data_IF_981745667843
#
_entry.id   IF_981745667843
#
_cell.length_a   1.000
_cell.length_b   1.000
_cell.length_c   1.000
_cell.angle_alpha   90.00
_cell.angle_beta   90.00
_cell.angle_gamma   90.00
#
_symmetry.space_group_name_H-M   'P 1'
#
loop_
_entity.id
_entity.type
_entity.pdbx_description
1 polymer ?
#
# COMPACT_ATOMS: atom_id res chain seq x y z
N UNK A 1 37.58 -43.76 41.34
CA UNK A 1 36.84 -42.76 40.90
C UNK A 1 37.53 -41.18 40.28
N UNK A 2 37.10 -41.69 38.55
CA UNK A 2 37.12 -40.22 37.97
C UNK A 2 36.13 -40.48 37.12
N UNK A 3 35.10 -40.02 37.07
CA UNK A 3 33.80 -39.97 36.76
C UNK A 3 33.66 -39.56 34.90
N UNK A 4 33.13 -40.71 34.23
CA UNK A 4 32.40 -39.99 32.93
C UNK A 4 31.60 -38.69 33.10
N UNK A 5 32.07 -38.29 32.31
CA UNK A 5 30.99 -36.89 32.28
C UNK A 5 31.42 -36.30 31.13
N UNK A 6 30.19 -35.89 29.70
CA UNK A 6 29.90 -35.47 29.28
C UNK A 6 30.67 -35.34 27.74
N UNK A 7 30.36 -36.05 26.94
CA UNK A 7 30.39 -35.89 25.59
C UNK A 7 28.88 -35.31 25.33
N UNK A 8 29.14 -34.45 25.29
CA UNK A 8 27.75 -33.69 24.76
C UNK A 8 27.62 -33.72 23.57
N UNK A 9 27.17 -34.54 22.79
CA UNK A 9 27.03 -34.53 21.00
C UNK A 9 25.99 -33.58 20.23
N UNK A 10 26.59 -32.43 19.98
CA UNK A 10 25.84 -31.38 19.10
C UNK A 10 25.11 -32.54 18.27
N UNK A 11 24.42 -33.15 18.06
CA UNK A 11 23.58 -33.41 16.65
C UNK A 11 22.90 -32.32 16.18
N UNK A 12 23.58 -31.90 15.29
CA UNK A 12 23.68 -30.67 14.35
C UNK A 12 22.37 -31.33 13.36
N UNK A 13 20.98 -31.11 13.70
CA UNK A 13 19.92 -31.62 12.78
C UNK A 13 19.84 -30.63 11.56
N UNK A 14 20.58 -31.18 10.59
CA UNK A 14 20.83 -30.38 9.08
C UNK A 14 18.96 -30.02 9.16
N UNK A 15 19.00 -28.85 9.14
CA UNK A 15 17.42 -28.71 8.80
C UNK A 15 17.54 -28.94 7.56
N UNK A 16 16.19 -29.61 7.56
CA UNK A 16 15.95 -29.98 5.86
C UNK A 16 15.41 -29.20 5.22
N UNK A 17 15.84 -28.70 3.99
CA UNK A 17 15.35 -27.93 3.17
C UNK A 17 13.83 -27.81 2.62
N UNK A 18 12.99 -26.56 2.47
CA UNK A 18 11.70 -26.99 2.02
C UNK A 18 11.65 -27.03 0.42
N UNK A 19 10.99 -27.98 -0.04
CA UNK A 19 11.19 -28.65 -1.31
C UNK A 19 9.48 -27.71 -1.92
N UNK A 20 9.64 -26.56 -2.68
CA UNK A 20 8.25 -26.11 -3.10
C UNK A 20 8.91 -25.42 -4.92
N UNK A 21 7.26 -25.16 -5.54
CA UNK A 21 7.33 -24.93 -6.75
C UNK A 21 7.70 -23.18 -7.36
N UNK A 22 7.16 -22.61 -6.00
CA UNK A 22 7.25 -20.84 -6.06
C UNK A 22 7.43 -20.71 -4.21
N UNK A 23 8.60 -20.14 -4.38
CA UNK A 23 8.53 -18.99 -3.23
C UNK A 23 8.18 -18.02 -3.46
N UNK A 24 7.56 -17.08 -2.64
CA UNK A 24 6.73 -15.88 -2.50
C UNK A 24 7.13 -14.93 -1.38
N UNK A 25 8.05 -13.44 -1.91
CA UNK A 25 8.37 -12.82 -0.78
C UNK A 25 7.71 -11.50 -0.83
N UNK A 26 6.81 -11.78 0.37
CA UNK A 26 5.61 -10.72 0.68
C UNK A 26 4.48 -11.32 0.45
N UNK A 27 3.77 -10.70 1.76
CA UNK A 27 2.51 -11.28 1.97
C UNK A 27 1.62 -10.24 1.86
N UNK A 28 1.72 -9.47 0.99
CA UNK A 28 0.73 -8.20 1.00
C UNK A 28 -0.12 -8.55 -0.54
N UNK A 29 -0.80 -7.15 -0.45
CA UNK A 29 -1.72 -7.54 -1.49
C UNK A 29 -1.34 -8.43 -2.69
N UNK A 30 -0.39 -8.27 -3.30
CA UNK A 30 0.05 -9.04 -4.76
C UNK A 30 0.82 -10.95 -3.98
N UNK A 31 1.14 -10.77 -3.03
CA UNK A 31 2.04 -11.55 -2.88
C UNK A 31 1.01 -12.74 -1.85
N UNK A 32 -0.08 -12.33 -1.43
CA UNK A 32 -1.28 -13.00 -0.48
C UNK A 32 -2.18 -13.72 -2.09
N UNK A 33 -2.83 -12.69 -2.26
CA UNK A 33 -3.41 -12.80 -3.83
C UNK A 33 -2.78 -14.23 -4.71
N UNK A 34 -1.65 -14.12 -4.98
CA UNK A 34 -0.52 -14.91 -5.78
C UNK A 34 -0.53 -16.07 -5.26
N UNK A 35 -0.24 -16.26 -3.75
CA UNK A 35 -0.24 -17.71 -3.17
C UNK A 35 -1.75 -18.65 -3.09
N UNK A 36 -2.83 -17.88 -2.97
CA UNK A 36 -3.91 -18.90 -2.82
C UNK A 36 -4.12 -18.74 -4.61
N UNK A 37 -4.13 -17.75 -5.45
CA UNK A 37 -4.00 -18.47 -6.99
C UNK A 37 -3.04 -19.70 -7.43
N UNK A 38 -1.78 -19.50 -6.79
CA UNK A 38 -0.55 -20.93 -6.76
C UNK A 38 -1.35 -22.04 -6.68
N UNK A 39 -1.63 -22.00 -5.65
CA UNK A 39 -1.78 -22.95 -4.55
C UNK A 39 -3.15 -24.20 -4.80
N UNK A 40 -4.42 -22.84 -5.27
CA UNK A 40 -6.11 -23.32 -4.96
C UNK A 40 -6.49 -23.53 -6.58
N UNK A 41 -5.76 -23.09 -7.80
CA UNK A 41 -6.04 -22.95 -8.82
C UNK A 41 -5.06 -23.56 -9.49
N UNK A 42 -3.72 -23.51 -9.39
CA UNK A 42 -2.48 -24.16 -10.11
C UNK A 42 -1.76 -25.18 -9.42
N UNK A 43 -2.44 -25.76 -8.10
CA UNK A 43 -2.24 -26.79 -7.63
C UNK A 43 -0.35 -27.18 -7.33
N UNK A 44 0.37 -25.43 -7.02
CA UNK A 44 1.03 -25.64 -7.20
C UNK A 44 1.59 -25.53 -5.24
N UNK A 45 3.06 -26.00 -4.90
CA UNK A 45 3.68 -25.68 -3.87
C UNK A 45 4.24 -24.87 -2.95
N UNK A 46 3.54 -24.06 -2.56
CA UNK A 46 3.99 -22.49 -2.42
C UNK A 46 4.54 -22.33 -0.79
N UNK A 47 5.58 -21.34 -0.63
CA UNK A 47 5.67 -21.15 0.65
C UNK A 47 5.65 -19.23 0.28
N UNK A 48 4.65 -18.75 1.14
CA UNK A 48 5.38 -17.41 1.30
C UNK A 48 5.92 -16.80 2.68
N UNK A 49 6.60 -15.97 2.42
CA UNK A 49 7.67 -15.16 3.38
C UNK A 49 7.14 -13.80 3.48
N UNK A 50 6.82 -13.69 4.84
CA UNK A 50 6.06 -12.32 5.04
C UNK A 50 6.74 -11.87 6.86
N UNK A 51 7.21 -11.03 6.77
CA UNK A 51 8.02 -9.99 7.45
C UNK A 51 7.06 -9.30 8.87
N UNK A 52 5.86 -9.11 8.43
CA UNK A 52 4.66 -8.99 9.35
C UNK A 52 4.11 -10.35 9.89
N UNK A 53 2.94 -10.14 11.00
CA UNK A 53 2.60 -11.26 11.72
C UNK A 53 0.97 -11.55 11.41
N UNK A 54 1.14 -11.21 9.94
CA UNK A 54 -0.24 -11.11 9.04
C UNK A 54 -0.15 -10.90 7.74
N UNK A 55 -0.72 -11.59 6.82
CA UNK A 55 -1.00 -11.19 5.50
C UNK A 55 -1.82 -10.02 5.22
N UNK A 56 -1.50 -9.19 3.88
CA UNK A 56 -2.87 -8.16 3.64
C UNK A 56 -1.75 -6.92 2.92
N UNK A 57 -0.44 -6.40 3.56
CA UNK A 57 0.29 -5.18 3.36
C UNK A 57 -0.71 -4.21 4.19
N UNK A 58 -0.53 -3.02 2.95
CA UNK A 58 -1.34 -1.99 2.93
C UNK A 58 -3.05 -2.16 3.47
N UNK A 59 -3.49 -3.34 3.23
CA UNK A 59 -5.17 -3.38 3.67
C UNK A 59 -4.84 -3.70 5.13
N UNK A 60 -5.65 -2.48 6.18
CA UNK A 60 -5.01 -2.43 7.48
C UNK A 60 -6.69 -1.81 8.08
N UNK A 61 -6.75 -2.51 9.25
CA UNK A 61 -7.67 -1.64 10.05
C UNK A 61 -7.47 -1.67 11.48
N UNK A 62 -7.82 -0.84 11.90
CA UNK A 62 -7.69 -0.90 13.67
C UNK A 62 -9.40 -1.58 14.14
N UNK A 63 -9.13 -2.13 15.33
CA UNK A 63 -9.93 -2.91 15.55
C UNK A 63 -10.54 -2.12 17.38
N UNK A 64 -11.55 -1.21 17.78
CA UNK A 64 -12.01 -0.76 18.21
C UNK A 64 -11.60 -1.71 20.09
N UNK A 65 -11.02 -1.99 21.07
CA UNK A 65 -10.75 -2.86 21.92
C UNK A 65 -12.48 -3.55 22.85
N UNK A 66 -13.23 -2.21 22.82
CA UNK A 66 -14.42 -2.65 23.43
C UNK A 66 -15.53 -3.08 22.68
N UNK A 67 -15.61 -2.83 21.67
CA UNK A 67 -16.69 -2.79 20.21
C UNK A 67 -16.25 -3.54 19.33
N UNK A 68 -15.14 -4.24 19.28
CA UNK A 68 -14.61 -5.26 18.34
C UNK A 68 -15.27 -4.68 16.74
N UNK A 69 -15.45 -3.46 16.56
CA UNK A 69 -15.84 -2.68 15.32
C UNK A 69 -14.21 -2.47 14.82
N UNK A 70 -13.94 -2.83 13.66
CA UNK A 70 -13.11 -2.27 12.73
C UNK A 70 -13.19 -1.18 12.07
N UNK A 71 -11.87 -0.13 11.71
CA UNK A 71 -11.75 0.83 11.15
C UNK A 71 -10.82 0.73 10.30
N UNK A 72 -10.83 0.76 8.84
CA UNK A 72 -9.56 0.77 7.49
C UNK A 72 -8.91 2.21 7.80
N UNK A 73 -7.90 1.88 7.77
CA UNK A 73 -6.69 3.21 7.93
C UNK A 73 -6.13 2.78 6.82
N UNK A 74 -5.65 1.79 5.66
CA UNK A 74 -4.71 1.66 4.51
C UNK A 74 -5.79 1.50 3.12
N UNK A 75 -6.15 0.26 2.94
CA UNK A 75 -6.95 -0.05 1.89
C UNK A 75 -8.52 0.44 2.24
N UNK A 76 -9.13 1.60 1.58
CA UNK A 76 -10.28 1.85 2.42
C UNK A 76 -11.69 0.74 1.34
N UNK A 77 -11.14 0.96 0.37
CA UNK A 77 -12.20 0.24 -0.76
C UNK A 77 -11.61 -0.68 -1.73
N UNK A 78 -12.41 -1.59 -2.30
CA UNK A 78 -11.65 -2.65 -3.52
C UNK A 78 -12.83 -2.18 -4.79
N UNK A 79 -11.82 -2.04 -5.96
CA UNK A 79 -12.20 -1.88 -7.54
C UNK A 79 -13.14 -3.20 -7.64
N UNK A 80 -14.14 -2.67 -8.08
CA UNK A 80 -15.38 -3.72 -8.66
C UNK A 80 -15.25 -3.87 -9.91
N UNK A 81 -14.38 -4.93 -9.89
CA UNK A 81 -14.03 -5.65 -10.99
C UNK A 81 -14.13 -7.60 -11.34
N UNK A 82 -14.53 -7.96 -12.35
CA UNK A 82 -14.15 -9.80 -12.21
C UNK A 82 -13.24 -10.07 -11.11
N UNK A 83 -11.69 -9.64 -10.92
CA UNK A 83 -10.83 -10.17 -10.57
C UNK A 83 -10.96 -9.81 -9.21
N UNK A 84 -11.28 -8.99 -8.28
CA UNK A 84 -11.61 -8.36 -6.77
C UNK A 84 -13.26 -9.32 -6.66
N UNK A 85 -13.84 -9.46 -7.30
CA UNK A 85 -15.23 -10.19 -7.41
C UNK A 85 -14.68 -11.61 -7.10
N UNK A 86 -14.30 -12.38 -8.16
CA UNK A 86 -13.85 -13.81 -8.32
C UNK A 86 -12.94 -14.11 -6.74
N UNK A 87 -12.33 -13.26 -6.64
CA UNK A 87 -11.19 -13.24 -5.48
C UNK A 87 -11.92 -13.56 -3.90
N UNK A 88 -13.08 -12.14 -3.37
CA UNK A 88 -13.97 -11.92 -2.85
C UNK A 88 -14.83 -13.68 -2.39
N UNK A 89 -15.06 -14.19 -3.61
CA UNK A 89 -16.10 -15.13 -4.02
C UNK A 89 -15.27 -16.40 -3.54
N UNK A 90 -14.47 -16.56 -3.88
CA UNK A 90 -12.89 -17.77 -4.01
C UNK A 90 -13.07 -17.86 -2.07
N UNK A 91 -12.56 -16.79 -1.25
CA UNK A 91 -12.22 -16.81 0.12
C UNK A 91 -13.86 -17.07 0.64
N UNK A 92 -15.01 -17.03 0.19
CA UNK A 92 -16.25 -16.68 0.77
C UNK A 92 -16.49 -15.80 1.72
N UNK A 93 -16.26 -14.58 1.63
CA UNK A 93 -16.07 -13.00 2.15
C UNK A 93 -17.44 -12.66 1.35
N UNK A 94 -18.51 -12.03 1.95
CA UNK A 94 -19.43 -11.27 1.18
C UNK A 94 -19.15 -9.73 0.95
N UNK A 95 -19.53 -9.40 0.14
CA UNK A 95 -19.35 -8.63 -0.59
C UNK A 95 -20.50 -7.03 -0.28
N UNK A 96 -19.84 -5.90 0.18
CA UNK A 96 -21.40 -5.22 0.11
C UNK A 96 -21.20 -3.84 -0.28
N UNK A 97 -21.68 -2.49 -0.09
CA UNK A 97 -21.75 -1.19 -0.54
C UNK A 97 -20.40 -0.44 -0.11
N UNK A 98 -19.69 0.58 -0.11
CA UNK A 98 -18.73 1.17 0.54
C UNK A 98 -19.26 1.57 1.62
N UNK A 99 -19.03 1.59 2.75
CA UNK A 99 -19.85 2.41 4.16
C UNK A 99 -19.04 3.52 4.10
N UNK A 100 -20.11 4.46 4.91
CA UNK A 100 -19.46 5.66 4.48
C UNK A 100 -20.31 6.35 5.45
N UNK A 101 -19.74 7.06 6.55
CA UNK A 101 -20.24 8.16 7.76
C UNK A 101 -20.71 8.89 7.75
N UNK A 102 -21.86 9.54 7.22
CA UNK A 102 -22.34 11.25 6.80
C UNK A 102 -21.58 11.81 7.80
N UNK A 103 -21.06 13.04 7.29
CA UNK A 103 -20.48 13.80 8.49
C UNK A 103 -19.87 14.98 7.68
N UNK A 104 -20.38 16.22 8.06
CA UNK A 104 -19.79 17.85 7.65
C UNK A 104 -18.13 17.39 6.93
N UNK A 105 -17.43 18.04 6.49
CA UNK A 105 -16.13 18.33 5.72
C UNK A 105 -15.97 19.78 6.19
N UNK A 106 -14.64 20.04 6.69
CA UNK A 106 -14.41 21.57 7.15
C UNK A 106 -12.93 21.40 6.20
N UNK A 107 -12.91 22.76 5.13
CA UNK A 107 -11.83 22.91 4.25
C UNK A 107 -10.69 23.69 4.96
N UNK A 108 -9.78 23.26 5.36
CA UNK A 108 -8.41 24.18 5.86
C UNK A 108 -7.59 24.14 5.46
N UNK A 109 -6.91 25.36 5.59
CA UNK A 109 -5.34 25.07 5.98
C UNK A 109 -4.86 24.83 6.37
N UNK A 110 -4.02 23.87 6.72
CA UNK A 110 -3.33 22.95 7.90
C UNK A 110 -1.97 24.07 7.67
N UNK A 111 -1.24 25.07 6.98
CA UNK A 111 -0.53 25.72 7.47
C UNK A 111 -0.34 27.24 8.61
N UNK A 112 -1.60 27.24 8.55
CA UNK A 112 -2.69 28.23 9.71
C UNK A 112 -3.60 27.87 10.83
N UNK A 113 -4.01 26.97 10.16
CA UNK A 113 -5.27 26.34 10.75
C UNK A 113 -6.87 26.84 10.85
N UNK A 114 -6.51 28.00 9.47
CA UNK A 114 -7.74 28.64 9.18
C UNK A 114 -8.51 27.83 8.00
N UNK A 115 -9.98 28.16 8.01
CA UNK A 115 -10.81 27.55 6.99
C UNK A 115 -11.08 28.32 5.74
N UNK A 116 -10.71 27.55 4.53
CA UNK A 116 -10.83 28.03 3.61
C UNK A 116 -12.32 28.21 2.44
N UNK A 117 -13.06 29.21 2.30
CA UNK A 117 -13.98 28.87 1.42
C UNK A 117 -13.98 28.08 0.25
N UNK A 118 -14.28 26.74 0.19
CA UNK A 118 -13.84 26.34 -1.03
C UNK A 118 -15.08 24.88 -0.96
N UNK A 119 -15.30 25.10 -2.13
CA UNK A 119 -16.53 24.18 -2.66
C UNK A 119 -16.12 22.72 -3.71
N UNK A 120 -16.24 21.65 -3.31
CA UNK A 120 -16.27 20.21 -3.72
C UNK A 120 -16.67 20.69 -5.24
N UNK A 121 -16.14 19.88 -6.59
CA UNK A 121 -16.85 19.40 -7.94
C UNK A 121 -18.31 18.48 -7.59
N UNK A 122 -18.76 18.67 -8.49
CA UNK A 122 -19.68 17.55 -8.49
C UNK A 122 -19.24 16.54 -9.20
N UNK A 123 -19.32 15.02 -8.78
CA UNK A 123 -19.03 13.64 -9.07
C UNK A 123 -18.86 13.84 -10.57
N UNK A 124 -20.12 14.21 -11.23
CA UNK A 124 -20.01 14.33 -12.66
C UNK A 124 -19.08 15.58 -13.49
N UNK A 125 -18.75 16.53 -12.66
CA UNK A 125 -17.85 17.58 -13.32
C UNK A 125 -15.92 16.41 -13.02
N UNK A 126 -16.10 15.54 -11.76
CA UNK A 126 -14.99 14.92 -11.58
C UNK A 126 -14.55 14.02 -12.80
N UNK A 127 -15.57 13.67 -13.21
CA UNK A 127 -15.63 12.19 -14.65
C UNK A 127 -14.88 13.31 -16.04
N UNK A 128 -15.73 14.43 -16.18
CA UNK A 128 -15.33 15.02 -17.17
C UNK A 128 -13.41 15.42 -18.07
N UNK A 129 -13.48 14.98 -18.96
CA UNK A 129 -12.05 15.15 -19.52
C UNK A 129 -11.04 14.30 -19.38
N UNK A 130 -11.51 12.88 -18.32
CA UNK A 130 -10.65 11.83 -18.21
C UNK A 130 -10.64 10.93 -19.00
N UNK A 131 -11.60 10.93 -19.83
CA UNK A 131 -11.11 9.53 -21.49
C UNK A 131 -10.11 10.32 -22.28
N UNK A 132 -9.14 10.86 -22.31
CA UNK A 132 -8.19 11.27 -23.07
C UNK A 132 -6.91 10.71 -22.22
N UNK A 133 -6.16 10.28 -23.53
CA UNK A 133 -4.93 9.50 -23.17
C UNK A 133 -3.50 10.05 -23.64
N UNK A 134 -3.13 11.48 -23.40
CA UNK A 134 -1.78 12.33 -23.09
C UNK A 134 -1.03 11.86 -22.37
N UNK A 135 -0.60 10.54 -21.59
CA UNK A 135 -0.40 10.16 -20.72
C UNK A 135 0.81 10.65 -20.20
N UNK A 136 2.10 11.51 -21.29
CA UNK A 136 3.31 11.56 -20.84
C UNK A 136 2.90 13.31 -20.62
N UNK A 137 1.96 14.15 -20.26
CA UNK A 137 2.00 15.06 -20.10
C UNK A 137 1.67 15.51 -18.49
N UNK A 138 2.64 16.64 -17.94
CA UNK A 138 2.16 17.20 -16.40
C UNK A 138 0.84 17.25 -16.07
N UNK A 139 0.46 16.40 -15.25
CA UNK A 139 -1.36 16.72 -14.62
C UNK A 139 -1.91 17.89 -15.27
N UNK A 140 -0.99 19.24 -14.51
CA UNK A 140 -1.47 20.97 -14.55
C UNK A 140 -1.95 20.82 -16.46
N UNK A 141 -0.96 20.33 -16.76
CA UNK A 141 -0.98 20.73 -18.24
C UNK A 141 -2.15 19.70 -19.06
N UNK A 142 -2.41 18.64 -18.88
CA UNK A 142 -3.49 17.55 -19.64
C UNK A 142 -4.85 18.10 -18.99
N UNK A 143 -5.13 18.76 -17.48
CA UNK A 143 -6.22 19.04 -16.93
C UNK A 143 -7.00 20.19 -17.74
N UNK A 144 -5.96 21.17 -17.85
CA UNK A 144 -6.42 22.82 -18.60
C UNK A 144 -6.31 22.23 -20.14
N UNK A 145 -5.74 20.89 -21.00
CA UNK A 145 -6.13 20.83 -21.96
C UNK A 145 -7.22 20.08 -22.17
N UNK A 146 -7.80 19.33 -21.70
CA UNK A 146 -8.64 18.65 -21.38
C UNK A 146 -10.23 18.59 -20.55
N UNK A 147 -9.94 20.09 -19.83
CA UNK A 147 -10.93 20.26 -18.72
C UNK A 147 -11.54 19.63 -18.34
N UNK A 148 -10.58 18.93 -17.58
CA UNK A 148 -10.56 17.80 -16.76
C UNK A 148 -9.86 18.59 -14.92
N UNK A 149 -9.76 20.05 -14.91
CA UNK A 149 -9.38 20.18 -13.54
C UNK A 149 -10.40 19.82 -12.28
N UNK A 150 -11.49 20.18 -12.37
CA UNK A 150 -12.54 19.39 -11.31
C UNK A 150 -12.29 17.75 -10.88
N UNK A 151 -11.46 17.23 -11.81
CA UNK A 151 -11.25 15.60 -11.03
C UNK A 151 -10.35 15.50 -10.31
N UNK A 152 -9.28 17.01 -10.06
CA UNK A 152 -7.87 16.74 -9.20
C UNK A 152 -8.85 16.67 -7.58
N UNK A 153 -10.09 17.07 -6.96
CA UNK A 153 -9.94 17.59 -5.80
C UNK A 153 -10.41 15.39 -5.70
N UNK A 154 -11.09 14.95 -6.32
CA UNK A 154 -11.63 13.52 -6.40
C UNK A 154 -10.42 13.09 -6.26
N UNK A 155 -9.36 13.06 -6.99
CA UNK A 155 -8.13 12.20 -7.21
C UNK A 155 -7.45 12.12 -5.72
N UNK A 156 -7.36 14.15 -5.19
CA UNK A 156 -7.06 14.03 -3.72
C UNK A 156 -7.45 13.40 -2.79
N UNK A 157 -9.02 12.94 -2.54
CA UNK A 157 -9.50 12.92 -1.17
C UNK A 157 -9.51 11.59 -1.53
N UNK A 158 -9.64 10.47 -3.10
CA UNK A 158 -9.35 9.32 -2.75
C UNK A 158 -7.94 8.40 -2.89
N UNK A 159 -7.17 9.43 -3.78
CA UNK A 159 -5.66 8.49 -3.43
C UNK A 159 -4.73 9.14 -3.36
N UNK A 160 -4.90 10.32 -2.86
CA UNK A 160 -3.63 11.42 -2.69
C UNK A 160 -2.54 11.38 -3.43
N UNK A 161 -2.82 11.14 -4.73
CA UNK A 161 -1.51 11.46 -5.74
C UNK A 161 -1.14 12.69 -5.38
N UNK A 162 0.31 13.03 -5.12
CA UNK A 162 1.10 13.99 -5.81
C UNK A 162 0.74 14.89 -6.81
N UNK A 163 -0.48 15.22 -7.06
CA UNK A 163 -0.49 16.10 -8.40
C UNK A 163 0.15 17.50 -8.99
N UNK A 164 0.57 18.19 -8.01
CA UNK A 164 2.03 18.99 -8.64
C UNK A 164 3.25 18.54 -9.56
N UNK A 165 3.17 17.08 -9.24
CA UNK A 165 4.55 16.00 -9.90
C UNK A 165 3.90 15.39 -11.04
N UNK A 166 2.84 15.04 -11.05
CA UNK A 166 2.81 13.99 -11.92
C UNK A 166 2.19 13.98 -13.21
N UNK A 167 2.65 13.21 -13.94
CA UNK A 167 2.54 12.61 -15.29
C UNK A 167 0.17 12.17 -14.82
N UNK A 168 -0.03 12.38 -16.17
CA UNK A 168 -1.64 11.64 -16.86
C UNK A 168 -1.02 10.33 -16.00
N UNK A 169 -0.30 9.47 -16.80
CA UNK A 169 0.19 8.06 -16.40
C UNK A 169 -0.33 7.69 -15.17
N UNK A 170 0.58 8.74 -14.01
CA UNK A 170 0.68 8.37 -12.80
C UNK A 170 -0.72 8.67 -12.29
N UNK A 171 -1.70 9.27 -12.81
CA UNK A 171 -3.23 9.42 -12.30
C UNK A 171 -3.94 8.73 -13.02
N UNK A 172 -3.94 8.13 -14.32
CA UNK A 172 -4.25 7.48 -14.98
C UNK A 172 -4.30 5.56 -14.12
N UNK A 173 -3.69 5.33 -13.42
CA UNK A 173 -2.88 4.03 -12.71
C UNK A 173 -3.77 4.14 -11.75
N UNK A 174 -3.77 5.39 -11.20
CA UNK A 174 -4.37 5.64 -9.75
C UNK A 174 -5.81 5.77 -9.56
N UNK A 175 -6.75 6.39 -10.05
CA UNK A 175 -7.19 6.58 -10.46
C UNK A 175 -8.54 6.39 -11.82
N UNK A 176 -9.85 5.55 -11.65
CA UNK A 176 -10.43 5.23 -12.65
C UNK A 176 -12.16 6.08 -11.86
N UNK A 177 -12.66 7.06 -12.57
CA UNK A 177 -14.34 7.13 -12.29
C UNK A 177 -15.17 6.70 -12.46
N UNK A 178 -14.53 5.63 -13.64
CA UNK A 178 -16.08 4.94 -14.15
C UNK A 178 -16.24 3.87 -13.81
N UNK A 179 -15.62 3.12 -12.53
CA UNK A 179 -15.29 1.76 -11.90
C UNK A 179 -15.88 2.29 -10.37
N UNK A 180 -17.10 1.76 -9.72
CA UNK A 180 -17.33 1.20 -8.68
C UNK A 180 -16.42 1.05 -7.74
N UNK A 181 -16.63 0.78 -5.99
CA UNK A 181 -16.01 0.15 -5.48
C UNK A 181 -16.79 -0.59 -4.26
N UNK A 182 -16.50 -1.44 -3.65
CA UNK A 182 -17.02 -2.43 -2.58
C UNK A 182 -15.85 -2.26 -1.66
N UNK A 183 -16.57 -2.93 -0.76
CA UNK A 183 -16.33 -3.45 0.76
C UNK A 183 -16.71 -4.73 1.29
N UNK A 184 -16.26 -6.25 2.53
CA UNK A 184 -16.78 -6.53 3.11
C UNK A 184 -18.04 -6.34 3.75
N UNK A 185 -18.76 -6.87 4.04
CA UNK A 185 -20.29 -6.49 4.35
C UNK A 185 -20.28 -6.31 6.08
N UNK A 186 -18.81 -6.59 6.28
CA UNK A 186 -18.30 -6.77 8.21
C UNK A 186 -17.77 -5.48 7.59
N UNK A 187 -17.57 -5.11 6.98
CA UNK A 187 -16.55 -3.49 7.30
C UNK A 187 -15.15 -3.87 7.75
N UNK A 188 -14.47 -4.74 7.51
CA UNK A 188 -12.67 -4.80 7.97
C UNK A 188 -12.54 -5.11 6.75
N UNK A 189 -11.97 -4.63 6.01
CA UNK A 189 -10.62 -5.20 4.60
C UNK A 189 -9.84 -6.01 4.98
N UNK A 190 -9.23 -6.03 6.39
CA UNK A 190 -8.10 -7.44 6.61
C UNK A 190 -9.34 -8.30 6.63
N UNK A 191 -10.60 -9.00 6.30
CA UNK A 191 -11.09 -9.98 6.73
C UNK A 191 -10.82 -11.01 5.56
N UNK A 192 -10.91 -10.61 4.30
CA UNK A 192 -10.16 -11.17 3.40
C UNK A 192 -8.54 -11.85 3.35
N UNK A 193 -7.91 -11.00 3.74
CA UNK A 193 -6.34 -11.43 4.42
C UNK A 193 -6.76 -12.76 5.59
N UNK A 194 -7.05 -12.46 6.26
CA UNK A 194 -7.65 -13.14 7.48
C UNK A 194 -8.26 -14.61 6.95
N UNK A 195 -8.92 -14.63 6.13
CA UNK A 195 -9.83 -15.62 5.21
C UNK A 195 -7.94 -16.53 4.37
N UNK A 196 -7.81 -15.72 3.88
CA UNK A 196 -6.23 -15.87 2.98
C UNK A 196 -5.21 -16.92 3.74
N UNK A 197 -4.99 -16.04 5.14
CA UNK A 197 -3.99 -16.53 6.32
C UNK A 197 -4.41 -18.17 6.41
N UNK A 198 -5.72 -18.31 6.74
CA UNK A 198 -6.38 -19.42 7.46
C UNK A 198 -6.53 -20.77 6.46
N UNK A 199 -6.66 -19.96 4.90
CA UNK A 199 -6.49 -21.03 3.93
C UNK A 199 -5.14 -21.55 3.61
N UNK A 200 -4.13 -20.71 3.66
CA UNK A 200 -2.42 -20.87 3.70
C UNK A 200 -1.86 -21.49 4.46
N UNK A 201 -2.41 -21.21 5.64
CA UNK A 201 -2.29 -21.77 6.90
C UNK A 201 -0.40 -22.03 7.08
N UNK A 202 0.27 -23.36 7.13
CA UNK A 202 1.50 -23.55 7.38
C UNK A 202 2.13 -23.05 5.94
N UNK A 203 1.88 -22.82 4.93
CA UNK A 203 2.59 -22.09 3.64
C UNK A 203 2.97 -20.74 4.01
N UNK A 204 2.68 -20.32 5.01
CA UNK A 204 3.36 -18.96 5.52
C UNK A 204 4.01 -18.65 6.64
N UNK A 205 5.00 -18.24 6.19
CA UNK A 205 6.64 -17.70 7.66
C UNK A 205 6.34 -16.36 7.67
N UNK A 206 5.20 -16.02 8.70
CA UNK A 206 5.40 -15.12 9.59
C UNK A 206 6.53 -14.37 9.90
N UNK A 207 6.79 -12.94 10.01
CA UNK A 207 7.77 -12.49 11.18
C UNK A 207 8.95 -13.02 10.56
N UNK A 208 9.25 -13.03 9.14
CA UNK A 208 10.55 -13.69 8.55
C UNK A 208 10.93 -13.01 7.38
N UNK A 209 12.17 -13.17 7.02
CA UNK A 209 12.73 -11.94 6.13
C UNK A 209 13.88 -13.31 5.10
N UNK A 210 13.94 -13.08 3.74
CA UNK A 210 14.81 -13.91 3.34
C UNK A 210 16.22 -12.66 3.57
N UNK A 211 17.42 -13.70 4.36
CA UNK A 211 18.80 -12.84 4.43
C UNK A 211 19.73 -13.77 3.37
N UNK A 212 19.11 -14.63 2.54
CA UNK A 212 20.37 -14.86 1.44
C UNK A 212 19.70 -15.80 0.71
N UNK A 213 19.97 -15.36 -0.78
CA UNK A 213 19.30 -15.99 -2.38
C UNK A 213 20.41 -16.88 -3.05
N UNK A 214 20.15 -17.86 -3.39
CA UNK A 214 21.15 -18.14 -4.54
C UNK A 214 19.89 -18.36 -6.05
N UNK A 215 20.15 -17.25 -7.06
CA UNK A 215 19.05 -17.73 -8.32
C UNK A 215 20.23 -18.27 -9.41
N UNK A 216 19.59 -19.36 -10.19
CA UNK A 216 20.21 -19.50 -11.05
C UNK A 216 19.01 -19.75 -12.38
N UNK A 217 19.29 -20.37 -13.51
CA UNK A 217 18.31 -20.67 -14.55
C UNK A 217 17.39 -21.35 -14.39
N UNK A 218 17.79 -22.46 -13.54
CA UNK A 218 16.80 -23.01 -13.07
C UNK A 218 15.76 -23.71 -11.60
N UNK A 219 16.69 -22.95 -10.88
CA UNK A 219 16.39 -23.34 -9.80
C UNK A 219 16.61 -21.99 -8.73
N UNK A 220 15.83 -21.52 -7.51
CA UNK A 220 16.45 -21.19 -6.05
C UNK A 220 16.60 -21.33 -4.93
N UNK A 221 17.54 -21.05 -4.17
CA UNK A 221 17.61 -21.62 -2.87
C UNK A 221 17.89 -20.27 -2.14
N UNK A 222 16.67 -20.00 -1.19
CA UNK A 222 16.71 -18.69 -0.07
C UNK A 222 17.41 -19.54 1.36
N UNK A 223 17.83 -18.87 2.37
CA UNK A 223 17.60 -19.17 3.53
C UNK A 223 16.87 -17.86 3.95
N UNK A 224 15.88 -18.21 4.88
CA UNK A 224 15.17 -17.10 5.72
C UNK A 224 15.30 -17.19 6.96
N UNK A 225 15.49 -16.37 8.21
CA UNK A 225 15.54 -16.44 9.29
C UNK A 225 14.06 -15.34 9.91
N UNK A 226 13.58 -16.46 11.18
CA UNK A 226 12.29 -15.58 11.49
C UNK A 226 12.95 -15.02 12.59
N UNK A 227 11.70 -14.61 13.46
CA UNK A 227 12.29 -13.32 14.89
C UNK A 227 12.86 -13.73 15.71
N UNK A 228 13.37 -15.04 15.76
CA UNK A 228 13.84 -15.59 16.62
C UNK A 228 15.26 -16.41 16.37
N UNK A 229 15.49 -15.72 15.13
CA UNK A 229 16.93 -15.84 14.17
C UNK A 229 16.97 -17.52 14.27
N UNK A 230 15.99 -18.09 13.58
CA UNK A 230 15.96 -19.81 13.10
C UNK A 230 15.47 -20.07 11.57
N UNK A 231 16.77 -20.65 11.18
CA UNK A 231 16.96 -20.27 9.79
C UNK A 231 16.32 -21.31 9.01
N UNK A 232 15.23 -21.34 8.41
CA UNK A 232 14.58 -21.94 8.05
C UNK A 232 15.12 -22.26 5.91
N UNK A 233 15.50 -23.00 5.43
CA UNK A 233 16.17 -23.43 4.19
C UNK A 233 15.25 -23.60 3.27
N UNK A 234 14.95 -22.98 1.86
CA UNK A 234 14.11 -23.57 0.93
C UNK A 234 15.01 -23.73 -0.44
N UNK A 235 14.27 -24.31 -1.15
CA UNK A 235 14.27 -24.83 -2.19
C UNK A 235 12.75 -24.54 -3.33
N UNK A 236 13.13 -23.42 -4.44
CA UNK A 236 12.12 -23.37 -5.11
C UNK A 236 12.32 -23.14 -6.85
N UNK A 237 11.24 -23.55 -7.36
CA UNK A 237 11.64 -23.54 -9.14
C UNK A 237 11.72 -22.16 -9.45
N UNK A 238 10.38 -20.97 -8.66
CA UNK A 238 10.92 -19.83 -9.36
C UNK A 238 10.49 -19.60 -7.86
N UNK A 239 10.83 -18.16 -7.97
CA UNK A 239 10.73 -16.45 -6.87
C UNK A 239 10.10 -15.99 -7.05
N UNK A 240 8.68 -15.52 -6.52
CA UNK A 240 8.33 -14.08 -7.09
C UNK A 240 8.35 -13.12 -5.88
N UNK A 241 8.72 -12.49 -6.37
CA UNK A 241 9.05 -11.12 -5.69
C UNK A 241 7.40 -10.18 -5.53
N UNK A 242 6.96 -9.54 -4.48
CA UNK A 242 6.48 -8.68 -4.64
C UNK A 242 6.23 -7.94 -3.54
N UNK A 243 7.53 -7.59 -2.91
CA UNK A 243 8.13 -6.11 -2.07
C UNK A 243 8.30 -5.01 -2.41
N UNK A 244 8.08 -3.95 -2.57
CA UNK A 244 8.70 -2.82 -3.02
C UNK A 244 10.32 -3.24 -2.88
N UNK A 245 10.77 -2.47 -3.97
CA UNK A 245 12.28 -2.38 -4.09
C UNK A 245 13.76 -2.43 -3.11
N UNK A 246 12.80 -1.19 -2.63
CA UNK A 246 13.56 -0.29 -1.10
C UNK A 246 13.65 -0.90 -0.10
N UNK A 247 12.86 -2.48 -0.18
CA UNK A 247 13.02 -3.01 1.22
C UNK A 247 14.02 -4.33 0.68
N UNK A 248 14.35 -4.33 -0.79
CA UNK A 248 15.16 -5.62 -1.09
C UNK A 248 16.79 -5.14 -0.63
N UNK A 249 17.12 -5.78 -0.18
CA UNK A 249 19.01 -5.93 0.22
C UNK A 249 19.60 -6.39 -1.16
N UNK A 250 20.52 -5.58 -1.66
CA UNK A 250 20.82 -6.30 -2.91
C UNK A 250 21.85 -7.47 -2.67
N UNK A 251 22.51 -7.64 -1.73
CA UNK A 251 23.41 -8.64 -1.21
C UNK A 251 22.39 -9.82 -1.17
N UNK A 252 21.52 -9.90 -0.46
CA UNK A 252 20.84 -10.79 0.47
C UNK A 252 20.24 -11.33 -0.75
N UNK A 253 19.61 -10.73 -2.10
CA UNK A 253 18.99 -11.24 -3.15
C UNK A 253 20.00 -11.98 -3.91
N UNK A 254 20.97 -11.62 -4.00
CA UNK A 254 21.87 -11.87 -4.77
C UNK A 254 21.52 -11.05 -6.32
N UNK A 255 21.13 -9.23 -6.31
CA UNK A 255 20.61 -8.67 -7.79
C UNK A 255 21.77 -8.30 -8.16
N UNK A 256 21.60 -8.72 -9.50
CA UNK A 256 22.57 -7.88 -10.41
C UNK A 256 22.24 -6.23 -10.66
N UNK A 257 23.57 -6.22 -11.47
CA UNK A 257 22.82 -4.41 -11.61
C UNK A 257 21.94 -4.10 -12.22
N UNK A 258 21.30 -4.48 -13.44
CA UNK A 258 20.31 -4.13 -14.12
C UNK A 258 19.37 -4.06 -13.54
N UNK A 259 18.89 -4.86 -12.39
CA UNK A 259 18.18 -5.09 -11.32
C UNK A 259 17.98 -3.95 -10.32
N UNK A 260 19.38 -4.06 -9.98
CA UNK A 260 19.63 -2.59 -8.70
C UNK A 260 19.29 -0.66 -9.68
N UNK A 261 19.57 -1.03 -10.75
CA UNK A 261 19.90 0.39 -11.57
C UNK A 261 17.70 0.54 -12.15
N UNK A 262 17.46 -0.34 -12.51
CA UNK A 262 15.88 -0.08 -12.73
C UNK A 262 14.99 0.06 -11.63
N UNK A 263 15.53 -0.52 -9.78
CA UNK A 263 14.69 -0.64 -8.81
C UNK A 263 14.99 1.20 -8.26
N UNK A 264 16.46 1.19 -8.84
CA UNK A 264 16.65 2.84 -8.13
C UNK A 264 16.10 3.88 -9.45
N UNK A 265 15.59 3.60 -10.49
CA UNK A 265 15.04 4.62 -11.68
C UNK A 265 13.95 5.30 -11.18
N UNK A 266 12.91 4.80 -9.97
CA UNK A 266 11.86 5.68 -9.73
C UNK A 266 11.61 6.86 -8.79
N UNK A 267 11.25 7.42 -9.15
CA UNK A 267 11.15 8.93 -8.07
C UNK A 267 9.61 8.72 -7.03
N UNK A 268 9.56 9.05 -6.06
CA UNK A 268 8.27 9.39 -5.12
C UNK A 268 8.54 10.10 -4.13
N UNK A 269 7.43 10.13 -3.20
CA UNK A 269 7.16 10.49 -2.02
C UNK A 269 6.78 9.39 -0.90
N UNK A 270 7.23 9.38 0.43
CA UNK A 270 7.03 8.25 1.84
C UNK A 270 5.45 8.92 2.03
N UNK A 271 4.40 7.84 2.08
CA UNK A 271 3.57 7.72 2.94
C UNK A 271 3.24 7.61 4.14
N UNK A 272 3.01 8.05 4.91
CA UNK A 272 1.48 7.26 6.21
C UNK A 272 0.58 7.23 6.58
N UNK A 273 0.39 6.67 6.74
CA UNK A 273 -1.55 7.18 7.75
C UNK A 273 -1.92 5.75 8.67
N UNK A 274 -3.25 6.06 8.98
CA UNK A 274 -3.35 5.37 10.77
C UNK A 274 -4.26 6.52 11.23
N UNK A 275 -4.69 5.52 12.11
CA UNK A 275 -5.72 5.78 13.03
C UNK A 275 -5.44 6.66 14.04
N UNK A 276 -5.95 7.92 14.29
CA UNK A 276 -5.83 8.80 15.20
C UNK A 276 -7.04 9.56 15.70
N UNK A 277 -7.14 9.76 17.54
CA UNK A 277 -7.55 10.45 18.38
C UNK A 277 -7.14 11.77 19.22
N UNK A 278 -8.16 12.36 19.38
CA UNK A 278 -7.90 13.22 20.46
C UNK A 278 -9.49 14.52 20.58
N UNK A 279 -9.44 14.49 21.93
CA UNK A 279 -10.65 15.35 22.71
C UNK A 279 -11.54 16.62 21.86
N UNK A 280 -10.26 17.41 20.78
CA UNK A 280 -10.61 18.45 20.06
C UNK A 280 -11.10 18.22 19.07
N UNK A 281 -11.08 16.79 18.25
CA UNK A 281 -11.03 16.43 17.17
C UNK A 281 -12.55 16.21 16.87
N UNK A 282 -13.10 17.13 16.27
CA UNK A 282 -14.57 16.96 15.87
C UNK A 282 -15.58 15.65 14.97
N UNK A 283 -16.62 15.15 15.38
CA UNK A 283 -17.07 14.31 14.66
C UNK A 283 -17.40 14.71 13.20
N UNK A 284 -16.44 15.30 12.54
CA UNK A 284 -16.24 15.76 11.29
C UNK A 284 -14.91 15.32 10.63
N UNK A 285 -15.22 15.38 9.36
CA UNK A 285 -13.36 15.27 8.55
C UNK A 285 -13.20 17.03 8.69
N UNK A 286 -11.94 16.53 8.41
CA UNK A 286 -11.19 17.81 7.90
C UNK A 286 -9.94 17.79 6.86
N UNK A 287 -10.13 18.66 5.89
CA UNK A 287 -9.81 18.42 4.34
C UNK A 287 -8.71 19.18 4.39
N UNK A 288 -7.13 19.16 4.19
CA UNK A 288 -6.29 20.47 3.35
C UNK A 288 -6.65 20.46 2.56
N UNK A 289 -6.76 22.17 2.35
CA UNK A 289 -6.89 22.25 1.31
C UNK A 289 -6.06 23.96 1.46
N UNK A 290 -5.67 24.32 0.13
CA UNK A 290 -4.82 25.54 -0.09
C UNK A 290 -5.54 27.03 -0.16
N UNK A 291 -5.53 27.95 0.79
CA UNK A 291 -6.68 29.26 -0.07
C UNK A 291 -6.73 29.72 -1.47
N UNK A 292 -5.26 29.31 -2.38
CA UNK A 292 -5.51 29.40 -3.77
C UNK A 292 -6.62 28.44 -4.31
N UNK A 293 -7.15 27.91 -3.72
CA UNK A 293 -8.28 26.69 -4.39
C UNK A 293 -9.87 27.78 -4.26
N UNK A 294 -9.77 28.76 -3.88
CA UNK A 294 -10.84 29.74 -3.59
C UNK A 294 -10.98 30.06 -4.83
N UNK A 295 -12.52 30.36 -5.48
CA UNK A 295 -12.93 30.62 -6.89
C UNK A 295 -12.81 29.47 -7.61
N UNK A 296 -13.23 28.37 -7.52
CA UNK A 296 -13.07 26.90 -8.34
C UNK A 296 -11.71 26.58 -9.24
N UNK A 297 -10.56 27.22 -8.17
CA UNK A 297 -8.86 26.88 -8.38
C UNK A 297 -8.69 24.83 -7.94
N UNK A 298 -9.73 24.22 -8.51
CA UNK A 298 -8.88 22.66 -8.62
C UNK A 298 -7.90 22.52 -9.09
N UNK A 299 -6.99 23.18 -9.19
CA UNK A 299 -5.58 22.74 -9.81
C UNK A 299 -4.36 23.35 -8.67
N UNK A 300 -5.10 23.99 -7.36
CA UNK A 300 -3.79 24.52 -6.30
C UNK A 300 -4.04 23.27 -5.14
N UNK A 301 -2.87 22.97 -4.81
CA UNK A 301 -2.65 21.63 -4.15
C UNK A 301 -1.97 22.27 -2.68
N UNK A 302 -1.67 21.73 -1.52
CA UNK A 302 -0.73 21.34 -0.89
C UNK A 302 0.36 20.90 -1.13
N UNK A 303 1.72 21.32 -1.04
CA UNK A 303 3.39 21.03 -1.46
C UNK A 303 3.62 19.95 -0.31
N UNK A 304 4.25 19.33 -0.91
CA UNK A 304 5.06 17.95 0.31
C UNK A 304 6.48 18.70 0.68
N UNK A 305 6.69 18.63 2.11
CA UNK A 305 5.60 17.81 3.08
C UNK A 305 4.06 18.20 3.43
N UNK A 306 3.12 17.52 3.12
CA UNK A 306 1.65 17.53 3.79
C UNK A 306 0.93 16.88 5.00
N UNK A 307 0.21 17.31 5.54
CA UNK A 307 -1.45 15.67 6.18
C UNK A 307 -2.44 16.14 5.42
N UNK A 308 -2.58 15.52 4.62
CA UNK A 308 -3.90 15.85 3.37
C UNK A 308 -5.19 15.66 4.23
N UNK A 309 -5.20 15.05 5.19
CA UNK A 309 -6.74 15.17 6.21
C UNK A 309 -6.51 14.38 7.25
N UNK A 310 -7.76 14.57 8.39
CA UNK A 310 -8.26 14.35 9.38
C UNK A 310 -9.50 13.72 8.63
N UNK A 311 -9.68 12.82 8.45
CA UNK A 311 -11.40 12.18 7.63
C UNK A 311 -11.51 11.05 8.80
N UNK A 312 -12.91 11.75 8.73
CA UNK A 312 -13.56 10.90 9.58
C UNK A 312 -14.40 9.64 9.60
N UNK A 313 -13.87 9.04 10.55
CA UNK A 313 -14.16 7.17 10.28
C UNK A 313 -15.00 6.71 11.16
N UNK A 314 -16.40 7.55 12.10
CA UNK A 314 -16.62 7.06 13.07
C UNK A 314 -17.15 7.30 14.76
N UNK A 315 -17.47 6.99 15.51
CA UNK A 315 -17.15 6.83 16.71
C UNK A 315 -16.93 5.26 17.36
N UNK A 316 -15.18 5.19 17.91
CA UNK A 316 -15.31 4.40 18.84
C UNK A 316 -15.71 4.57 20.13
N UNK A 317 -15.41 3.64 20.96
CA UNK A 317 -15.86 3.39 22.80
C UNK A 317 -15.29 4.81 23.15
N UNK A 318 -14.72 5.37 22.82
CA UNK A 318 -13.99 6.52 23.25
C UNK A 318 -13.87 8.38 22.61
N UNK A 319 -15.38 8.06 21.64
CA UNK A 319 -15.41 9.24 20.84
C UNK A 319 -15.15 9.07 19.36
N UNK A 320 -14.54 10.59 18.81
CA UNK A 320 -14.27 10.29 17.48
C UNK A 320 -13.19 9.80 16.92
N UNK A 321 -12.55 9.05 15.96
CA UNK A 321 -11.49 8.51 15.45
C UNK A 321 -11.64 9.18 13.84
N UNK A 322 -10.21 9.62 13.20
CA UNK A 322 -10.09 9.88 12.10
C UNK A 322 -8.93 8.98 11.75
N UNK A 323 -9.20 9.14 10.34
CA UNK A 323 -7.55 8.58 9.73
C UNK A 323 -7.13 9.57 9.30
N UNK A 324 -5.46 10.12 9.73
CA UNK A 324 -4.88 10.83 9.72
C UNK A 324 -4.15 9.89 7.64
N UNK A 325 -3.57 10.81 7.15
CA UNK A 325 -2.76 10.39 6.04
C UNK A 325 -1.48 11.40 5.67
N UNK A 326 -0.60 11.12 5.77
CA UNK A 326 0.55 12.19 5.54
C UNK A 326 1.28 11.91 4.33
N UNK A 327 2.05 12.56 3.54
CA UNK A 327 2.70 12.71 2.63
C UNK A 327 4.34 13.08 3.21
N UNK A 328 5.18 13.06 2.98
CA UNK A 328 6.41 13.35 3.74
C UNK A 328 7.58 13.42 2.30
N UNK A 329 8.83 13.78 2.44
CA UNK A 329 9.86 13.52 1.23
C UNK A 329 10.59 12.09 1.73
N UNK A 330 11.38 11.76 0.55
CA UNK A 330 10.95 10.15 0.62
C UNK A 330 11.90 9.07 1.65
N UNK A 331 13.38 10.24 2.70
CA UNK A 331 14.17 9.58 3.32
C UNK A 331 13.49 9.91 4.94
N UNK A 332 12.05 10.54 5.17
CA UNK A 332 11.86 11.35 6.35
C UNK A 332 11.19 9.99 7.08
N UNK A 333 11.28 10.02 7.60
CA UNK A 333 10.71 8.93 9.55
C UNK A 333 9.29 9.12 9.38
N UNK A 334 9.02 7.77 10.56
CA UNK A 334 7.95 7.75 11.00
C UNK A 334 7.32 8.82 12.15
N UNK A 335 8.32 9.59 12.55
CA UNK A 335 8.41 10.29 13.81
C UNK A 335 8.24 12.01 12.87
N UNK A 336 8.74 12.09 11.86
CA UNK A 336 8.65 13.30 10.96
C UNK A 336 6.91 13.23 10.56
N UNK A 337 6.63 12.58 10.16
CA UNK A 337 5.19 12.42 9.54
C UNK A 337 4.23 12.56 11.21
N UNK A 338 4.40 12.17 12.02
CA UNK A 338 3.48 12.06 13.64
C UNK A 338 4.09 13.61 13.84
N UNK A 339 4.75 14.57 13.84
CA UNK A 339 5.50 15.87 14.54
C UNK A 339 4.53 16.83 13.06
N UNK A 340 4.46 16.44 11.71
CA UNK A 340 3.59 16.81 10.90
C UNK A 340 1.86 16.75 11.59
N UNK A 341 1.55 15.91 11.92
CA UNK A 341 0.13 16.01 11.97
C UNK A 341 -0.26 16.59 13.38
N UNK A 342 1.05 16.56 14.26
CA UNK A 342 0.27 17.23 15.61
C UNK A 342 0.57 18.72 15.35
N UNK A 343 1.53 19.03 14.41
CA UNK A 343 1.81 20.43 14.16
C UNK A 343 0.75 21.13 13.47
N UNK A 344 -0.23 20.24 12.37
CA UNK A 344 -0.89 20.35 11.71
C UNK A 344 -2.41 21.20 12.81
N UNK A 345 -2.37 19.46 13.84
CA UNK A 345 -3.45 19.76 14.75
C UNK A 345 -3.67 21.31 15.74
N UNK A 346 -2.06 21.46 15.97
CA UNK A 346 -2.01 22.58 16.81
C UNK A 346 -2.24 24.09 15.84
N UNK A 347 -1.90 23.96 14.46
CA UNK A 347 -2.19 25.29 14.03
C UNK A 347 -3.94 25.74 13.87
N UNK A 348 -4.86 24.03 13.88
CA UNK A 348 -6.26 24.18 13.88
C UNK A 348 -6.87 24.72 15.39
N UNK A 349 -5.85 24.40 16.48
CA UNK A 349 -6.04 24.77 17.80
C UNK A 349 -5.63 25.86 17.84
N UNK A 350 -4.75 26.53 17.51
CA UNK A 350 -4.35 28.10 17.84
C UNK A 350 -5.27 28.83 16.72
N UNK A 351 -5.80 28.55 15.84
CA UNK A 351 -6.62 29.25 15.10
C UNK A 351 -8.25 29.25 15.15
N UNK A 352 -8.23 28.62 16.37
CA UNK A 352 -9.59 28.08 17.03
C UNK A 352 -10.74 27.50 15.97
N UNK A 353 -10.13 26.72 14.77
CA UNK A 353 -11.35 26.40 13.76
C UNK A 353 -11.49 24.95 14.84
N UNK A 354 -10.85 24.15 15.64
CA UNK A 354 -11.45 23.38 16.62
C UNK A 354 -11.06 23.72 18.18
N UNK A 355 -12.06 22.73 18.85
CA UNK A 355 -12.06 23.08 20.41
C UNK A 355 -10.58 23.15 21.04
N UNK A 356 -9.95 24.03 21.88
CA UNK A 356 -8.98 24.23 22.47
C UNK A 356 -8.59 23.09 23.07
N UNK A 357 -7.16 22.84 23.01
CA UNK A 357 -6.62 21.12 23.59
C UNK A 357 -4.40 21.69 23.27
N UNK A 358 -4.33 20.35 23.78
CA UNK A 358 -3.02 19.95 23.10
C UNK A 358 -2.21 19.22 22.42
N UNK A 359 -2.11 19.98 21.48
CA UNK A 359 -1.53 18.65 20.50
C UNK A 359 -0.97 17.23 20.46
N UNK A 360 0.18 17.90 21.64
CA UNK A 360 0.82 16.75 22.42
C UNK A 360 0.15 15.12 22.71
N UNK A 361 -1.70 15.42 22.95
CA UNK A 361 -2.10 15.00 23.18
C UNK A 361 -2.90 13.49 22.19
N UNK A 362 -2.72 14.06 21.14
CA UNK A 362 -3.24 13.18 19.74
C UNK A 362 -2.24 11.63 20.02
N UNK A 363 -3.56 10.97 20.14
CA UNK A 363 -3.26 9.63 20.23
C UNK A 363 -2.95 9.28 18.96
N UNK A 364 -2.23 8.10 18.50
CA UNK A 364 -1.84 6.88 17.59
C UNK A 364 -2.57 5.88 17.84
N UNK A 365 -4.33 5.59 17.74
CA UNK A 365 -4.13 4.27 17.89
C UNK A 365 -3.25 2.72 16.83
N UNK A 366 -2.97 3.96 15.76
CA UNK A 366 -2.05 3.06 15.06
C UNK A 366 -1.71 3.50 13.97
N UNK A 367 -0.63 3.94 13.64
CA UNK A 367 0.06 4.18 12.71
C UNK A 367 1.19 3.64 11.43
N UNK A 368 1.18 3.56 10.84
CA UNK A 368 1.81 2.59 9.60
C UNK A 368 2.75 3.44 8.94
N UNK A 369 4.01 2.95 8.18
CA UNK A 369 4.71 3.17 7.37
C UNK A 369 4.01 2.42 6.31
N UNK A 370 3.58 3.18 4.59
CA UNK A 370 2.82 2.78 3.69
C UNK A 370 3.96 2.87 2.37
N UNK A 371 5.51 2.86 3.01
CA UNK A 371 6.15 3.26 2.20
C UNK A 371 6.12 4.39 0.93
N UNK A 372 6.43 3.80 -0.58
CA UNK A 372 6.33 5.06 -1.57
C UNK A 372 5.74 4.47 -2.32
N UNK A 373 4.26 5.20 -2.30
CA UNK A 373 2.97 4.83 -3.38
C UNK A 373 3.35 6.07 -4.37
N UNK A 374 2.51 5.19 -5.60
CA UNK A 374 2.75 6.60 -6.80
C UNK A 374 3.88 6.67 -7.27
N UNK A 375 4.73 6.23 -7.44
CA UNK A 375 6.18 6.05 -8.14
C UNK A 375 5.53 6.33 -9.01
N UNK A 376 6.73 7.52 -9.38
CA UNK A 376 6.99 7.76 -10.99
C UNK A 376 8.35 8.04 -11.49
N UNK A 377 8.35 8.42 -12.95
CA UNK A 377 9.10 8.36 -13.83
C UNK A 377 9.41 9.32 -14.67
N UNK A 378 10.39 9.95 -15.06
CA UNK A 378 10.45 10.96 -16.29
C UNK A 378 9.76 10.49 -17.09
N UNK A 379 9.50 12.02 -18.24
CA UNK A 379 9.61 11.66 -19.66
C UNK A 379 10.05 10.69 -20.39
N UNK A 380 11.59 11.35 -19.81
CA UNK A 380 12.64 10.62 -20.48
C UNK A 380 13.10 9.25 -20.41
N UNK A 381 12.73 8.99 -19.14
CA UNK A 381 12.96 7.48 -18.72
C UNK A 381 11.52 6.92 -18.97
N UNK A 382 10.50 7.02 -19.42
CA UNK A 382 9.29 6.44 -19.94
C UNK A 382 9.72 6.41 -21.33
N UNK A 383 9.63 7.81 -22.18
CA UNK A 383 10.94 7.34 -23.59
C UNK A 383 11.76 6.41 -23.82
N UNK A 384 12.51 6.84 -22.77
CA UNK A 384 13.72 5.56 -22.89
C UNK A 384 13.48 4.74 -22.32
N UNK A 385 12.19 3.52 -22.65
CA UNK A 385 11.75 2.52 -21.98
C UNK A 385 12.08 1.74 -21.16
N UNK A 386 11.79 2.96 -19.98
CA UNK A 386 12.13 1.75 -18.47
C UNK A 386 11.01 0.84 -18.29
N UNK A 387 9.91 0.98 -18.46
CA UNK A 387 9.21 -0.15 -18.58
C UNK A 387 9.81 -1.66 -19.45
N UNK A 388 9.99 -1.41 -20.55
CA UNK A 388 10.52 -2.29 -21.31
C UNK A 388 11.75 -3.28 -20.79
N UNK A 389 12.35 -2.03 -19.99
CA UNK A 389 13.41 -2.52 -19.07
C UNK A 389 13.47 -3.39 -17.68
N UNK A 390 12.05 -3.21 -16.84
CA UNK A 390 11.55 -3.62 -15.88
C UNK A 390 10.79 -4.75 -16.13
N UNK A 391 9.88 -5.17 -17.45
CA UNK A 391 9.23 -6.43 -18.13
C UNK A 391 10.83 -7.38 -18.45
N UNK A 392 11.69 -6.73 -19.34
CA UNK A 392 12.70 -7.72 -19.41
C UNK A 392 13.45 -8.40 -18.19
N UNK A 393 13.38 -8.13 -16.84
CA UNK A 393 13.78 -8.70 -15.98
C UNK A 393 12.62 -9.93 -15.52
N UNK A 394 11.57 -10.19 -16.06
CA UNK A 394 10.55 -11.38 -15.18
C UNK A 394 11.68 -12.97 -16.53
N UNK A 395 11.54 -13.41 -15.45
CA UNK A 395 11.79 -15.13 -15.53
C UNK A 395 13.36 -14.97 -15.45
N UNK A 396 14.69 -13.78 -15.62
CA UNK A 396 15.73 -13.96 -15.28
C UNK A 396 15.77 -14.81 -14.11
N UNK A 397 16.96 -15.89 -14.42
CA UNK A 397 17.54 -16.78 -12.96
C UNK A 397 16.08 -17.02 -12.17
N UNK A 398 15.31 -17.10 -13.06
CA UNK A 398 13.91 -18.16 -12.13
C UNK A 398 13.15 -17.53 -11.25
N UNK A 399 13.69 -16.18 -11.59
CA UNK A 399 12.94 -14.83 -10.92
C UNK A 399 11.60 -14.37 -11.65
N UNK A 400 10.80 -13.83 -10.66
CA UNK A 400 9.54 -12.70 -11.49
C UNK A 400 9.22 -12.02 -10.34
N UNK A 401 8.84 -10.58 -11.25
CA UNK A 401 8.42 -9.55 -9.91
C UNK A 401 6.58 -9.29 -10.47
N UNK A 402 6.02 -8.71 -9.23
CA UNK A 402 4.92 -7.95 -9.01
C UNK A 402 4.66 -7.30 -8.13
N UNK A 403 3.79 -6.31 -7.97
CA UNK A 403 3.24 -5.26 -7.11
C UNK A 403 3.95 -4.07 -7.60
N UNK A 404 3.32 -2.90 -6.62
CA UNK A 404 3.64 -1.73 -6.84
C UNK A 404 4.49 -1.10 -7.84
N UNK A 405 5.59 -1.97 -7.88
CA UNK A 405 6.45 -1.38 -9.22
C UNK A 405 6.46 -2.07 -10.50
N UNK A 406 5.79 -2.97 -10.53
CA UNK A 406 5.23 -3.27 -12.07
C UNK A 406 3.21 -3.27 -12.44
N UNK A 407 2.89 -2.33 -11.63
CA UNK A 407 1.83 -1.53 -11.35
C UNK A 407 1.63 -0.44 -10.29
N UNK A 408 0.58 0.06 -9.79
CA UNK A 408 0.16 1.34 -9.13
C UNK A 408 -0.19 0.26 -8.01
N UNK A 409 -0.42 1.23 -6.85
CA UNK A 409 -0.65 1.05 -5.72
C UNK A 409 -2.47 0.62 -5.53
N UNK A 410 -3.32 0.58 -6.43
CA UNK A 410 -4.61 0.03 -6.94
C UNK A 410 -4.38 -1.67 -5.90
N UNK A 411 -5.25 -1.78 -4.66
CA UNK A 411 -5.19 -3.52 -4.55
C UNK A 411 -5.60 -4.58 -5.49
N UNK A 412 -6.64 -3.71 -6.38
CA UNK A 412 -7.35 -4.50 -7.36
C UNK A 412 -6.45 -4.73 -8.36
N UNK A 413 -5.77 -3.79 -8.92
CA UNK A 413 -4.91 -3.42 -10.04
C UNK A 413 -3.73 -4.20 -10.09
N UNK A 414 -3.13 -4.75 -8.67
CA UNK A 414 -2.29 -5.34 -8.22
C UNK A 414 -2.67 -6.55 -8.31
N UNK A 415 -4.09 -7.52 -8.18
CA UNK A 415 -4.29 -8.76 -8.64
C UNK A 415 -4.45 -9.47 -10.19
N UNK A 416 -5.20 -8.22 -10.41
CA UNK A 416 -5.23 -7.99 -11.56
C UNK A 416 -3.31 -8.54 -12.85
N UNK A 417 -2.31 -7.80 -12.33
CA UNK A 417 -1.05 -7.89 -12.60
C UNK A 417 -0.57 -8.58 -12.45
N UNK A 418 -0.66 -9.27 -11.22
CA UNK A 418 -0.31 -10.48 -10.83
C UNK A 418 -0.78 -11.81 -11.30
N UNK A 419 -2.34 -11.48 -11.56
CA UNK A 419 -2.75 -13.36 -12.55
C UNK A 419 -2.19 -13.28 -13.84
N UNK A 420 -1.77 -11.55 -14.80
CA UNK A 420 -0.54 -11.85 -15.73
C UNK A 420 0.37 -12.52 -15.78
N UNK A 421 1.20 -12.15 -14.64
CA UNK A 421 2.50 -12.40 -14.51
C UNK A 421 2.60 -14.26 -13.98
N UNK A 422 1.66 -14.09 -13.11
CA UNK A 422 1.26 -15.84 -12.67
C UNK A 422 1.27 -16.83 -14.23
N UNK A 423 0.59 -16.21 -15.20
CA UNK A 423 0.38 -17.02 -16.35
C UNK A 423 1.38 -17.18 -17.38
N UNK A 424 2.57 -16.58 -17.42
CA UNK A 424 3.62 -16.32 -17.74
C UNK A 424 4.69 -17.59 -17.16
N UNK A 425 4.89 -17.37 -15.59
CA UNK A 425 5.82 -17.98 -14.76
C UNK A 425 4.98 -19.28 -14.44
N UNK A 426 4.54 -20.14 -14.79
CA UNK A 426 3.91 -20.87 -14.87
C UNK A 426 4.37 -21.84 -15.92
N UNK A 427 4.62 -21.60 -17.56
CA UNK A 427 4.57 -21.90 -18.31
C UNK A 427 5.40 -23.36 -18.54
N UNK A 428 6.27 -23.41 -17.62
CA UNK A 428 7.44 -23.78 -17.70
C UNK A 428 7.45 -24.74 -16.57
N UNK A 429 6.77 -24.54 -15.37
CA UNK A 429 7.08 -25.55 -13.96
C UNK A 429 5.42 -26.38 -13.42
#
# INVERSE_FOLDING_TARGET
MISAKFLLSAVIAIAQAIDVDVAVVGGGGSGGYAAVQLRENYSKKVVVIEKKKQLGGHAQSWCDPITGKAYNYGVDAFTNITVSIDFFRQLKVPIGPVQSVPAENLYVDFKDGRTVDYTPPTAKAAADGMGNYHLLLPWYEFARKYKAEAASPSIWETVVVDLNTALMIDVWKAWNPSVGSFQPTSGDNTEIWQKASKLLGKDVLYESEVIFAKRTKSRVKLEVRDKNGHITKINAKRLLITIGPETINPKDFDLSSEEVEVFHSAAGNRYFTGIVSHPSLPAAGITNVVPATVNENYLAYPTVPFQAYFQYKGNSSTGPIHRALTVIPRDSSIEDAKDLIRKSLQNLIDAGTIPAGNSTDLDFRTFSDHGILYRRWSTDQLRGGIFARANALQGQRSTWYTGAFWMNNDCVMLWNTTNAILKEMLKDI
#
